data_IF_927590879127
#
_entry.id   IF_927590879127
#
_cell.length_a   1.000
_cell.length_b   1.000
_cell.length_c   1.000
_cell.angle_alpha   90.00
_cell.angle_beta   90.00
_cell.angle_gamma   90.00
#
_symmetry.space_group_name_H-M   'P 1'
#
loop_
_entity.id
_entity.type
_entity.pdbx_description
1 polymer ?
#
# COMPACT_ATOMS: atom_id res chain seq x y z
N UNK A 1 11.99 -4.54 14.87
CA UNK A 1 11.69 -4.46 14.20
C UNK A 1 12.75 -3.93 12.72
N UNK A 2 13.08 -4.28 12.07
CA UNK A 2 13.84 -3.98 10.54
C UNK A 2 14.11 -2.73 10.67
N UNK A 3 13.09 -1.42 10.79
CA UNK A 3 13.28 0.04 11.17
C UNK A 3 14.54 0.71 12.16
N UNK A 4 13.74 -0.38 13.41
CA UNK A 4 14.93 0.01 14.43
C UNK A 4 16.26 0.01 13.88
N UNK A 5 16.48 -1.42 13.69
CA UNK A 5 18.22 -1.51 13.52
C UNK A 5 18.13 -0.75 12.25
N UNK A 6 18.24 -0.79 11.26
CA UNK A 6 18.10 0.70 10.18
C UNK A 6 18.29 1.91 11.28
N UNK A 7 17.78 2.90 11.69
CA UNK A 7 18.09 3.87 13.07
C UNK A 7 19.41 3.55 13.45
N UNK A 8 19.15 2.53 14.20
CA UNK A 8 20.60 2.14 14.41
C UNK A 8 21.87 2.39 13.81
N UNK A 9 21.72 2.21 12.59
CA UNK A 9 22.85 1.96 12.47
C UNK A 9 22.88 3.79 11.15
N UNK A 10 22.09 4.15 11.62
CA UNK A 10 22.31 6.35 11.13
C UNK A 10 20.81 6.27 10.15
N UNK A 11 20.05 5.36 9.51
CA UNK A 11 19.37 5.79 8.38
C UNK A 11 18.29 6.71 9.08
N UNK A 12 17.93 7.59 8.47
CA UNK A 12 16.72 8.43 8.98
C UNK A 12 15.55 7.97 8.45
N UNK A 13 14.20 7.91 9.11
CA UNK A 13 13.24 7.25 8.46
C UNK A 13 12.59 8.17 7.17
N UNK A 14 12.92 9.09 7.44
CA UNK A 14 12.57 10.43 5.77
C UNK A 14 13.99 9.62 4.82
N UNK A 15 14.87 9.13 5.40
CA UNK A 15 15.45 8.12 3.90
C UNK A 15 15.03 6.80 3.63
N UNK A 16 14.18 6.37 4.19
CA UNK A 16 13.59 5.12 4.04
C UNK A 16 12.14 5.03 3.11
N UNK A 17 11.84 4.48 2.11
CA UNK A 17 10.95 4.23 1.78
C UNK A 17 10.12 2.67 2.23
N UNK A 18 8.50 2.57 2.34
CA UNK A 18 7.90 1.43 2.75
C UNK A 18 7.35 1.09 1.27
N UNK A 19 7.58 -1.04 1.02
CA UNK A 19 7.19 -1.30 -0.31
C UNK A 19 6.31 -2.15 0.82
N UNK A 20 4.78 -2.26 0.63
CA UNK A 20 4.05 -3.38 0.96
C UNK A 20 3.40 -4.29 -0.48
N UNK A 21 3.27 -5.32 -0.50
CA UNK A 21 2.71 -5.52 -1.51
C UNK A 21 1.64 -7.13 -1.20
N UNK A 22 0.10 -6.36 -1.60
CA UNK A 22 -1.06 -7.66 -1.46
C UNK A 22 -1.14 -7.27 0.34
N UNK A 23 -1.00 -8.37 1.38
CA UNK A 23 -0.88 -8.35 2.76
C UNK A 23 0.18 -7.64 3.25
N UNK A 24 1.29 -7.49 2.74
CA UNK A 24 2.32 -6.41 3.01
C UNK A 24 1.88 -5.20 3.22
N UNK A 25 0.56 -4.83 2.31
CA UNK A 25 0.43 -3.53 2.32
C UNK A 25 -0.60 -2.98 3.18
N UNK A 26 -1.14 -3.89 4.13
CA UNK A 26 -1.76 -3.64 5.55
C UNK A 26 -0.80 -3.10 6.87
N UNK A 27 0.08 -3.71 6.45
CA UNK A 27 1.45 -3.66 7.67
C UNK A 27 2.18 -2.08 6.91
N UNK A 28 2.20 -1.93 5.69
CA UNK A 28 3.32 -0.61 5.47
C UNK A 28 2.00 0.72 5.65
N UNK A 29 0.60 0.41 5.48
CA UNK A 29 0.22 1.57 5.93
C UNK A 29 0.08 1.42 7.48
N UNK A 30 -0.30 0.44 7.99
CA UNK A 30 -0.12 0.27 9.84
C UNK A 30 0.93 1.88 10.22
N UNK A 31 2.44 1.16 9.56
CA UNK A 31 3.75 1.60 9.94
C UNK A 31 3.62 3.17 9.36
N UNK A 32 3.02 3.45 7.98
CA UNK A 32 3.08 4.67 7.80
C UNK A 32 2.24 5.92 8.53
N UNK A 33 1.05 5.38 9.11
CA UNK A 33 0.12 6.28 9.49
C UNK A 33 0.47 6.73 11.26
N UNK A 34 2.12 5.98 11.62
CA UNK A 34 2.47 6.39 13.10
C UNK A 34 3.43 7.23 12.72
N UNK A 35 4.33 7.25 11.73
CA UNK A 35 5.21 8.22 11.16
C UNK A 35 5.60 8.41 9.73
N UNK A 36 5.94 10.07 9.91
CA UNK A 36 6.45 9.96 8.04
C UNK A 36 7.81 9.19 7.39
N UNK A 37 7.76 8.90 6.58
CA UNK A 37 9.15 7.97 5.88
C UNK A 37 9.08 9.08 4.33
N UNK A 38 10.51 8.23 3.97
CA UNK A 38 10.61 9.17 2.68
C UNK A 38 8.92 9.24 1.60
N UNK A 39 8.75 7.86 1.04
CA UNK A 39 7.39 7.57 0.70
C UNK A 39 6.92 6.52 1.14
N UNK A 40 5.72 5.74 0.61
CA UNK A 40 5.24 4.34 0.79
C UNK A 40 5.03 4.37 -1.01
N UNK A 41 4.67 3.10 -0.93
CA UNK A 41 5.11 2.14 -2.29
C UNK A 41 3.65 1.12 -1.86
N UNK A 42 2.83 0.95 -2.55
CA UNK A 42 1.22 0.12 -1.92
C UNK A 42 1.08 -0.63 -3.52
N UNK A 43 1.18 -1.94 -3.45
CA UNK A 43 0.97 -2.70 -4.38
C UNK A 43 -0.18 -3.55 -4.62
N UNK A 44 -1.56 -3.91 -5.36
CA UNK A 44 -2.33 -4.22 -4.92
C UNK A 44 -3.07 -4.41 -3.46
N UNK A 45 -3.38 -3.03 -3.05
CA UNK A 45 -3.77 -3.19 -1.80
C UNK A 45 -4.87 -2.91 -1.12
N UNK A 46 -5.44 -3.54 -0.46
CA UNK A 46 -6.65 -3.98 0.34
C UNK A 46 -7.46 -2.85 1.78
N UNK A 47 -8.83 -2.94 1.29
CA UNK A 47 -9.37 -1.56 2.34
C UNK A 47 -9.07 -2.09 4.03
N UNK A 48 -9.48 -3.60 3.70
CA UNK A 48 -9.33 -4.33 5.06
C UNK A 48 -8.99 -5.90 4.76
N UNK A 49 -8.96 -6.67 6.09
CA UNK A 49 -8.33 -7.75 5.80
C UNK A 49 -9.76 -8.21 6.35
N UNK A 50 -10.81 -7.68 7.00
CA UNK A 50 -12.61 -7.86 6.80
C UNK A 50 -13.11 -8.45 5.52
N UNK A 51 -12.99 -7.26 4.72
CA UNK A 51 -13.54 -7.15 3.57
C UNK A 51 -12.59 -8.33 2.69
N UNK A 52 -12.08 -8.19 2.51
CA UNK A 52 -11.09 -9.77 1.97
C UNK A 52 -11.02 -10.87 2.26
N UNK A 53 -11.73 -10.83 3.35
CA UNK A 53 -12.58 -13.00 4.45
C UNK A 53 -13.86 -12.54 3.78
N UNK A 54 -14.92 -11.27 3.89
CA UNK A 54 -16.00 -11.64 3.25
C UNK A 54 -16.01 -12.18 1.54
N UNK A 55 -15.26 -11.61 0.60
CA UNK A 55 -14.83 -12.04 -0.41
C UNK A 55 -14.06 -13.32 -0.85
N UNK A 56 -13.03 -13.80 0.02
CA UNK A 56 -12.91 -15.18 0.09
C UNK A 56 -13.39 -16.53 0.78
N UNK A 57 -13.99 -16.40 1.43
CA UNK A 57 -15.03 -16.94 2.82
C UNK A 57 -16.39 -16.43 3.18
N UNK A 58 -17.32 -16.14 1.90
CA UNK A 58 -18.75 -15.37 2.40
C UNK A 58 -19.47 -15.96 3.06
N UNK A 59 -18.98 -17.51 3.36
CA UNK A 59 -19.96 -18.21 4.62
C UNK A 59 -19.63 -18.67 6.29
N UNK A 60 -17.56 -18.15 6.28
CA UNK A 60 -17.09 -17.85 7.43
C UNK A 60 -18.00 -16.56 8.17
N UNK A 61 -17.77 -16.75 9.74
CA UNK A 61 -17.95 -15.85 10.10
C UNK A 61 -16.77 -14.62 10.73
N UNK A 62 -15.85 -14.26 9.73
CA UNK A 62 -14.65 -13.86 9.96
C UNK A 62 -14.31 -13.08 10.63
N UNK A 63 -15.22 -11.99 11.12
CA UNK A 63 -15.31 -10.63 12.01
C UNK A 63 -15.19 -11.40 13.39
N UNK A 64 -15.46 -12.80 13.60
CA UNK A 64 -14.83 -13.36 15.03
C UNK A 64 -13.57 -14.00 15.13
N UNK A 65 -12.76 -14.22 13.79
CA UNK A 65 -11.55 -14.92 13.72
C UNK A 65 -11.22 -13.65 13.95
N UNK A 66 -10.47 -12.58 13.32
CA UNK A 66 -9.52 -12.10 12.97
C UNK A 66 -10.12 -10.68 14.25
N UNK A 67 -8.52 -10.76 15.33
CA UNK A 67 -8.39 -9.97 16.49
C UNK A 67 -7.88 -9.02 15.62
N UNK A 68 -6.88 -8.81 14.54
CA UNK A 68 -5.88 -7.67 13.97
C UNK A 68 -7.08 -7.34 12.84
N UNK A 69 -7.69 -6.17 12.84
CA UNK A 69 -8.45 -5.55 12.10
C UNK A 69 -7.37 -4.78 10.94
N UNK A 70 -6.58 -5.21 10.30
CA UNK A 70 -5.47 -4.19 9.16
C UNK A 70 -7.04 -3.36 8.48
N UNK A 71 -7.37 -2.53 9.12
CA UNK A 71 -8.28 -1.36 8.74
C UNK A 71 -7.34 -0.09 8.08
N UNK A 72 -6.78 -0.56 6.55
CA UNK A 72 -5.95 0.22 5.87
C UNK A 72 -6.86 1.24 5.39
N UNK A 73 -8.00 2.11 5.00
CA UNK A 73 -8.78 2.42 4.64
C UNK A 73 -9.18 4.28 5.91
N UNK A 74 -9.05 3.15 7.12
CA UNK A 74 -9.18 3.93 8.17
C UNK A 74 -7.70 4.87 8.26
N UNK A 75 -6.70 4.23 7.81
CA UNK A 75 -4.99 4.72 8.48
C UNK A 75 -4.67 5.04 7.58
N UNK A 76 -4.92 5.45 5.93
CA UNK A 76 -4.81 5.86 5.00
C UNK A 76 -4.75 7.15 4.75
N UNK A 77 -5.81 7.83 5.91
CA UNK A 77 -5.93 9.15 5.83
C UNK A 77 -5.00 9.83 6.86
N UNK A 78 -4.02 8.72 7.66
CA UNK A 78 -3.53 9.31 8.34
C UNK A 78 -1.94 9.46 8.03
N UNK A 79 -1.27 8.51 7.05
CA UNK A 79 -0.37 8.58 6.13
C UNK A 79 -0.29 9.60 5.78
N UNK A 80 1.09 10.60 6.08
CA UNK A 80 1.86 11.53 5.43
C UNK A 80 3.05 11.98 4.78
N UNK A 81 3.72 10.55 4.62
CA UNK A 81 4.26 10.66 3.49
C UNK A 81 3.82 10.30 2.20
N UNK A 82 4.05 10.97 1.04
CA UNK A 82 4.18 10.59 -0.11
C UNK A 82 4.16 9.31 -0.36
N UNK A 83 2.56 9.07 -1.49
CA UNK A 83 2.42 7.49 -1.47
C UNK A 83 1.98 7.32 -2.64
N UNK A 84 2.38 6.12 -3.35
CA UNK A 84 2.28 5.64 -4.81
C UNK A 84 1.06 4.23 -4.15
N UNK A 85 -0.06 4.12 -5.22
CA UNK A 85 -0.76 3.28 -5.37
C UNK A 85 -0.16 2.44 -6.57
N UNK A 86 -0.09 1.07 -6.75
CA UNK A 86 -0.10 0.33 -8.28
C UNK A 86 -1.26 -0.79 -8.02
N UNK A 87 -1.95 -1.04 -8.85
CA UNK A 87 -2.89 -2.02 -8.70
C UNK A 87 -3.67 -2.20 -10.01
N UNK A 88 -3.50 -3.99 -10.71
CA UNK A 88 -4.25 -3.97 -11.99
C UNK A 88 -5.92 -4.31 -11.55
N UNK A 89 -6.13 -3.59 -13.12
CA UNK A 89 -7.66 -3.61 -12.67
C UNK A 89 -8.21 -4.88 -13.17
N UNK A 90 -7.77 -5.99 -13.65
CA UNK A 90 -8.04 -7.46 -13.88
C UNK A 90 -7.68 -8.57 -12.89
N UNK A 91 -7.19 -7.96 -11.70
CA UNK A 91 -6.87 -8.21 -10.19
C UNK A 91 -8.37 -8.98 -9.70
N UNK A 92 -7.78 -10.62 -9.74
CA UNK A 92 -8.99 -11.70 -9.19
C UNK A 92 -8.87 -11.76 -7.55
N UNK A 93 -8.15 -11.43 -7.18
CA UNK A 93 -7.61 -12.08 -6.08
C UNK A 93 -7.84 -10.56 -5.01
N UNK A 94 -7.44 -9.42 -5.48
CA UNK A 94 -7.54 -8.55 -4.59
C UNK A 94 -8.32 -7.25 -5.66
N UNK A 95 -9.74 -7.13 -5.23
CA UNK A 95 -10.85 -6.53 -6.07
C UNK A 95 -9.89 -5.35 -6.02
N UNK A 96 -9.91 -5.21 -7.64
CA UNK A 96 -9.27 -3.09 -8.29
C UNK A 96 -10.36 -2.05 -7.41
N UNK A 97 -11.07 -2.14 -6.75
CA UNK A 97 -12.16 -0.85 -6.62
C UNK A 97 -11.46 -0.95 -4.91
N UNK A 98 -10.50 -1.63 -4.41
CA UNK A 98 -10.34 -1.85 -3.05
C UNK A 98 -9.36 -0.54 -2.87
N UNK A 99 -8.30 -0.83 -4.17
CA UNK A 99 -6.68 -0.44 -4.57
C UNK A 99 -7.12 1.05 -4.49
N UNK A 100 -8.17 1.30 -5.76
CA UNK A 100 -8.94 3.00 -5.92
C UNK A 100 -9.59 3.29 -4.88
N UNK A 101 -10.02 2.88 -3.92
CA UNK A 101 -10.45 3.62 -2.79
C UNK A 101 -9.90 3.85 -1.54
N UNK A 102 -8.64 3.64 -1.74
CA UNK A 102 -7.27 4.24 -0.99
C UNK A 102 -6.88 5.35 -1.63
N UNK A 103 -6.70 4.76 -2.94
CA UNK A 103 -6.41 5.83 -3.20
C UNK A 103 -6.57 7.34 -3.31
N UNK A 104 -8.06 7.21 -3.21
CA UNK A 104 -9.21 8.25 -3.46
C UNK A 104 -9.20 8.88 -1.66
N UNK A 105 -8.94 7.94 -0.85
CA UNK A 105 -8.73 7.98 0.72
C UNK A 105 -7.01 9.05 0.90
N UNK A 106 -6.42 8.29 0.30
CA UNK A 106 -5.14 8.53 0.54
C UNK A 106 -5.17 10.60 0.54
N UNK A 107 -3.85 10.99 1.38
CA UNK A 107 -3.22 12.28 1.23
C UNK A 107 -2.32 12.08 0.31
N UNK A 108 -2.27 14.18 -0.13
CA UNK A 108 -1.09 14.59 -1.62
C UNK A 108 -0.08 14.66 -0.70
N UNK A 109 0.97 14.62 -1.25
CA UNK A 109 0.92 14.29 -2.64
C UNK A 109 0.91 12.40 -3.11
N UNK A 110 -0.03 11.97 -3.85
CA UNK A 110 -0.32 10.54 -4.24
C UNK A 110 -0.15 10.34 -5.71
N UNK A 111 0.38 9.45 -6.29
CA UNK A 111 0.08 8.85 -7.21
C UNK A 111 -0.09 7.40 -7.43
N UNK A 112 -1.13 7.22 -8.55
CA UNK A 112 -1.35 5.96 -8.51
C UNK A 112 -0.96 5.17 -10.31
N UNK A 113 -1.04 3.98 -10.50
CA UNK A 113 -0.81 3.01 -11.48
C UNK A 113 -1.43 2.34 -11.69
N UNK A 114 -2.26 2.11 -12.54
CA UNK A 114 -3.33 1.46 -12.75
C UNK A 114 -3.77 0.78 -14.13
N UNK A 115 -3.14 -0.18 -14.38
CA UNK A 115 -2.74 -0.78 -15.90
C UNK A 115 -4.31 -1.73 -16.08
N UNK A 116 -5.35 -1.73 -17.10
CA UNK A 116 -6.06 -2.04 -17.27
C UNK A 116 -5.99 -3.72 -16.96
N UNK A 117 -4.89 -4.68 -17.60
CA UNK A 117 -4.95 -5.88 -18.11
C UNK A 117 -3.97 -6.91 -17.22
N UNK A 118 -3.44 -5.99 -16.40
CA UNK A 118 -2.77 -6.13 -14.92
C UNK A 118 -3.75 -7.25 -14.04
N UNK A 119 -3.36 -8.37 -13.71
CA UNK A 119 -3.80 -9.30 -12.71
C UNK A 119 -3.21 -9.20 -10.83
N UNK A 120 -3.22 -9.36 -9.78
CA UNK A 120 -2.70 -9.85 -8.82
C UNK A 120 -1.24 -9.62 -8.88
N UNK A 121 -0.47 -10.22 -9.48
CA UNK A 121 1.02 -9.99 -10.08
C UNK A 121 1.27 -9.32 -11.22
N UNK A 122 0.87 -8.17 -10.62
CA UNK A 122 1.81 -6.75 -11.73
C UNK A 122 2.77 -7.54 -12.93
N UNK A 123 2.62 -6.82 -14.13
CA UNK A 123 3.82 -6.94 -14.78
C UNK A 123 4.86 -5.82 -15.23
N UNK A 124 6.22 -6.01 -14.64
CA UNK A 124 6.87 -5.35 -14.48
C UNK A 124 7.63 -4.74 -15.72
N UNK A 125 7.04 -4.07 -16.74
CA UNK A 125 6.91 -3.95 -17.94
C UNK A 125 7.68 -2.38 -17.76
N UNK A 126 7.77 -1.65 -18.85
CA UNK A 126 8.92 -0.45 -18.76
C UNK A 126 7.83 0.67 -18.19
N UNK A 127 6.69 0.73 -18.16
CA UNK A 127 5.62 1.63 -17.65
C UNK A 127 5.86 1.64 -16.44
N UNK A 128 5.59 0.49 -15.99
CA UNK A 128 6.13 0.83 -14.25
C UNK A 128 6.77 1.26 -13.62
N UNK A 129 8.18 0.31 -14.53
CA UNK A 129 9.35 1.02 -13.72
C UNK A 129 9.45 2.17 -14.17
N UNK A 130 9.14 2.58 -15.17
CA UNK A 130 9.10 4.45 -15.42
C UNK A 130 8.70 5.22 -14.18
N UNK A 131 7.22 4.63 -14.03
CA UNK A 131 6.41 5.78 -12.87
C UNK A 131 6.97 5.41 -11.29
N UNK A 132 7.97 4.07 -10.95
CA UNK A 132 8.52 3.38 -10.07
C UNK A 132 9.50 4.69 -10.07
N UNK A 133 10.22 4.70 -11.12
CA UNK A 133 11.51 6.16 -11.15
C UNK A 133 11.00 7.62 -10.90
N UNK A 134 10.31 7.70 -11.70
CA UNK A 134 9.65 8.76 -11.48
C UNK A 134 9.25 9.13 -10.14
N UNK A 135 8.58 8.34 -9.13
CA UNK A 135 8.06 8.59 -8.07
C UNK A 135 9.24 8.48 -6.93
N UNK A 136 10.08 7.70 -7.05
CA UNK A 136 11.43 8.14 -6.47
C UNK A 136 11.93 8.99 -6.39
N UNK A 137 12.58 9.29 -7.26
CA UNK A 137 12.80 11.00 -7.96
C UNK A 137 12.28 11.98 -7.44
N UNK A 138 11.06 11.80 -6.76
CA UNK A 138 10.40 12.94 -6.38
C UNK A 138 10.45 13.39 -5.14
N UNK A 139 11.02 12.05 -4.32
CA UNK A 139 11.03 12.31 -3.31
C UNK A 139 12.50 12.98 -2.62
N UNK A 140 13.21 12.77 -3.79
CA UNK A 140 14.70 13.50 -3.45
C UNK A 140 13.97 14.73 -3.16
N UNK A 141 12.99 15.78 -3.95
CA UNK A 141 12.94 17.33 -3.73
C UNK A 141 12.64 17.47 -2.76
N UNK A 142 11.76 16.52 -2.06
CA UNK A 142 10.94 17.24 -0.56
C UNK A 142 11.85 16.98 0.97
#
# INVERSE_FOLDING_TARGET
>A
STIKWLEGKGVKKNQMVLYGESLGTGIAVEVASKSKFAGVILESPFTSMQDMGKKLYPYLPISILQHDKYLSLNKIKKVKSPILIMHGQADNIVPFYMGKKLFDEANDPKVSYFPEEDNHMMEYNEELIKTLKNFLSSLSNL
#
